data_IF_168105332715
#
_entry.id   IF_168105332715
#
_cell.length_a   1.000
_cell.length_b   1.000
_cell.length_c   1.000
_cell.angle_alpha   90.00
_cell.angle_beta   90.00
_cell.angle_gamma   90.00
#
_symmetry.space_group_name_H-M   'P 1'
#
loop_
_entity.id
_entity.type
_entity.pdbx_description
1 polymer ?
#
# COMPACT_ATOMS: atom_id res chain seq x y z
N UNK A 1 0.18 -14.94 -6.80
CA UNK A 1 1.59 -14.30 -6.24
C UNK A 1 2.72 -13.52 -7.30
N UNK A 2 2.89 -12.44 -7.06
CA UNK A 2 3.29 -11.50 -7.67
C UNK A 2 4.94 -11.25 -7.14
N UNK A 3 5.74 -11.06 -8.31
CA UNK A 3 7.14 -11.25 -7.93
C UNK A 3 7.78 -9.61 -8.69
N UNK A 4 8.15 -8.46 -8.26
CA UNK A 4 8.46 -7.41 -8.55
C UNK A 4 9.87 -6.94 -8.21
N UNK A 5 11.05 -7.94 -8.40
CA UNK A 5 12.27 -7.96 -7.82
C UNK A 5 13.07 -6.91 -8.89
N UNK A 6 13.64 -6.60 -8.21
CA UNK A 6 14.65 -5.23 -9.53
C UNK A 6 13.77 -4.51 -10.19
N UNK A 7 12.52 -4.22 -9.87
CA UNK A 7 11.98 -3.17 -10.98
C UNK A 7 12.61 -1.34 -9.81
N UNK A 8 12.12 -0.46 -10.73
CA UNK A 8 12.26 0.53 -10.50
C UNK A 8 10.94 1.44 -9.52
N UNK A 9 10.61 0.78 -8.63
CA UNK A 9 9.76 1.23 -7.69
C UNK A 9 10.15 1.89 -6.77
N UNK A 10 10.41 3.18 -7.13
CA UNK A 10 11.02 4.36 -6.29
C UNK A 10 10.15 4.71 -5.12
N UNK A 11 8.63 4.37 -5.14
CA UNK A 11 7.29 5.37 -4.30
C UNK A 11 6.55 4.22 -4.02
N UNK A 12 6.09 5.11 -2.96
CA UNK A 12 4.61 3.58 -2.41
C UNK A 12 3.89 4.19 -2.97
N UNK A 13 3.36 5.32 -3.87
CA UNK A 13 2.48 5.43 -4.99
C UNK A 13 2.15 3.85 -5.61
N UNK A 14 3.06 3.51 -6.48
CA UNK A 14 3.35 2.30 -7.27
C UNK A 14 2.69 0.89 -6.63
N UNK A 15 3.27 1.07 -5.06
CA UNK A 15 2.93 -0.24 -4.35
C UNK A 15 1.68 -0.32 -3.90
N UNK A 16 1.30 1.17 -3.94
CA UNK A 16 -0.46 1.61 -3.42
C UNK A 16 -1.24 0.90 -4.53
N UNK A 17 -1.14 1.27 -6.04
CA UNK A 17 -1.46 0.35 -6.91
C UNK A 17 -1.76 -1.10 -6.65
N UNK A 18 -1.61 -1.81 -6.00
CA UNK A 18 -1.29 -2.97 -5.87
C UNK A 18 -2.49 -3.75 -4.91
N UNK A 19 -3.19 -2.73 -4.42
CA UNK A 19 -4.10 -2.65 -3.37
C UNK A 19 -5.60 -3.45 -3.84
N UNK A 20 -5.75 -3.12 -5.23
CA UNK A 20 -6.60 -3.78 -6.38
C UNK A 20 -6.71 -5.20 -6.24
N UNK A 21 -5.70 -5.42 -6.18
CA UNK A 21 -5.44 -7.02 -6.14
C UNK A 21 -5.88 -7.46 -4.59
N UNK A 22 -7.18 -7.89 -4.38
CA UNK A 22 -7.85 -8.62 -2.81
C UNK A 22 -7.25 -9.96 -2.75
N UNK A 23 -6.91 -10.68 -4.37
CA UNK A 23 -6.47 -12.57 -3.86
C UNK A 23 -4.93 -12.26 -4.32
N UNK A 24 -3.90 -10.96 -3.76
CA UNK A 24 -2.75 -10.87 -3.72
C UNK A 24 -2.17 -11.39 -2.02
N UNK A 25 -1.46 -12.62 -2.17
CA UNK A 25 -1.16 -13.48 -0.76
C UNK A 25 0.46 -13.24 -0.88
N UNK A 26 1.12 -13.06 -1.65
CA UNK A 26 2.19 -13.05 -1.28
C UNK A 26 3.05 -12.35 -2.41
N UNK A 27 3.66 -10.83 -1.99
CA UNK A 27 4.48 -9.91 -2.95
C UNK A 27 6.18 -9.79 -2.69
N UNK A 28 7.10 -10.34 -3.30
CA UNK A 28 8.32 -10.12 -3.36
C UNK A 28 8.34 -8.45 -4.63
N UNK A 29 9.53 -7.76 -3.31
CA UNK A 29 9.66 -6.30 -4.37
C UNK A 29 11.36 -5.91 -3.84
N UNK A 30 12.22 -6.91 -3.59
CA UNK A 30 13.35 -7.00 -3.64
C UNK A 30 14.55 -6.07 -4.32
N UNK A 31 15.16 -5.47 -3.82
CA UNK A 31 16.14 -4.91 -5.32
C UNK A 31 15.25 -3.52 -5.59
N UNK A 32 13.97 -2.68 -5.77
CA UNK A 32 13.71 -2.41 -5.59
C UNK A 32 14.15 -0.94 -4.58
N UNK A 33 14.07 0.62 -5.26
CA UNK A 33 14.89 1.44 -4.41
C UNK A 33 13.79 2.29 -3.19
N UNK A 34 12.15 1.37 -3.00
CA UNK A 34 11.57 1.91 -2.30
C UNK A 34 11.64 0.87 -0.76
N UNK A 35 12.67 -0.44 -0.77
CA UNK A 35 13.07 -0.95 0.20
C UNK A 35 13.92 -0.44 0.81
N UNK A 36 15.01 0.78 0.13
CA UNK A 36 15.81 1.69 1.43
C UNK A 36 14.67 2.66 2.46
N UNK A 37 13.71 2.49 2.21
CA UNK A 37 12.71 3.83 2.71
C UNK A 37 12.34 3.08 4.26
N UNK A 38 12.47 4.43 4.74
CA UNK A 38 12.12 3.90 6.57
C UNK A 38 10.28 3.89 6.84
N UNK A 39 10.54 2.63 7.21
CA UNK A 39 8.45 2.03 7.10
C UNK A 39 8.20 1.18 6.18
N UNK A 40 9.01 0.75 5.18
CA UNK A 40 8.71 0.23 4.01
C UNK A 40 7.69 -0.39 4.17
N UNK A 41 8.33 -1.54 4.42
CA UNK A 41 7.36 -2.91 5.09
C UNK A 41 5.68 -2.73 5.69
N UNK A 42 6.16 -1.95 6.83
CA UNK A 42 5.03 -1.77 7.30
C UNK A 42 3.95 -0.64 6.04
N UNK A 43 4.51 0.40 5.40
CA UNK A 43 3.58 1.05 4.59
C UNK A 43 3.30 0.18 3.52
N UNK A 44 3.95 -0.90 3.01
CA UNK A 44 2.91 -1.85 2.13
C UNK A 44 2.51 -2.73 2.35
N UNK A 45 2.36 -3.24 3.95
CA UNK A 45 1.63 -4.30 4.51
C UNK A 45 0.52 -3.48 4.83
N UNK A 46 -0.17 -2.31 5.19
CA UNK A 46 -1.00 -1.18 5.36
C UNK A 46 -1.88 -1.22 4.17
N UNK A 47 -1.40 -1.35 3.16
CA UNK A 47 -1.53 -1.12 1.49
C UNK A 47 -2.29 -2.51 1.16
N UNK A 48 -1.74 -3.32 1.65
CA UNK A 48 -2.28 -4.59 1.17
C UNK A 48 -2.57 -5.52 2.47
N UNK A 49 -3.87 -5.40 2.82
CA UNK A 49 -4.64 -5.97 4.45
C UNK A 49 -4.62 -7.56 4.11
N UNK A 50 -4.75 -8.48 2.54
CA UNK A 50 -4.88 -9.30 2.40
C UNK A 50 -3.53 -10.69 2.10
N UNK A 51 -2.30 -9.08 2.19
CA UNK A 51 -0.83 -9.65 2.30
C UNK A 51 -0.22 -10.84 3.16
N UNK A 52 0.23 -12.14 2.82
CA UNK A 52 0.43 -13.34 3.65
C UNK A 52 2.11 -13.20 4.16
N UNK A 53 2.73 -12.86 2.58
CA UNK A 53 4.25 -13.18 2.66
C UNK A 53 4.86 -11.70 1.67
N UNK A 54 5.63 -11.06 2.35
CA UNK A 54 6.55 -9.56 1.75
C UNK A 54 8.01 -10.10 2.12
N UNK A 55 8.20 -9.76 0.56
CA UNK A 55 9.91 -10.42 0.79
C UNK A 55 11.04 -11.55 1.67
N UNK A 56 9.75 -12.67 1.05
CA UNK A 56 9.60 -13.80 1.36
C UNK A 56 9.77 -13.91 3.35
N UNK A 57 9.22 -13.05 3.54
CA UNK A 57 9.31 -13.13 4.81
C UNK A 57 7.85 -12.93 5.36
N UNK A 58 7.19 -14.00 6.41
CA UNK A 58 5.67 -13.65 6.52
C UNK A 58 5.05 -12.33 7.19
N UNK A 59 4.09 -12.07 7.17
CA UNK A 59 3.30 -11.01 7.57
C UNK A 59 2.63 -11.29 8.81
N UNK A 60 3.03 -11.21 9.68
CA UNK A 60 2.43 -11.42 11.37
C UNK A 60 1.01 -10.37 11.17
N UNK A 61 0.05 -10.73 12.56
CA UNK A 61 -0.67 -10.15 12.68
C UNK A 61 -0.29 -8.71 13.50
N UNK A 62 1.07 -8.74 14.14
CA UNK A 62 0.94 -7.67 15.41
C UNK A 62 1.77 -6.42 14.19
N UNK A 63 2.10 -6.87 13.34
CA UNK A 63 2.40 -6.16 11.77
C UNK A 63 1.27 -4.99 11.57
N UNK A 64 0.27 -5.69 11.28
CA UNK A 64 -0.92 -5.21 10.83
C UNK A 64 -1.48 -4.26 11.85
N UNK A 65 -1.71 -4.48 13.25
CA UNK A 65 -2.27 -3.55 14.08
C UNK A 65 -1.35 -2.03 14.23
N UNK A 66 -0.04 -2.12 14.49
CA UNK A 66 0.93 -1.75 14.58
C UNK A 66 1.06 -0.60 13.39
N UNK A 67 0.54 -0.89 12.10
CA UNK A 67 0.77 -0.15 11.17
C UNK A 67 -0.23 1.35 10.88
N UNK A 68 -1.51 0.90 11.61
CA UNK A 68 -2.78 1.77 10.86
C UNK A 68 -2.14 3.67 11.36
N UNK A 69 -0.77 4.03 12.07
CA UNK A 69 -0.34 5.22 12.86
C UNK A 69 0.69 5.62 11.85
N UNK A 70 1.44 5.26 11.02
CA UNK A 70 2.59 5.40 10.98
C UNK A 70 3.13 6.01 9.97
N UNK A 71 2.04 6.14 8.81
CA UNK A 71 2.26 6.40 7.43
C UNK A 71 2.48 8.16 7.64
N UNK A 72 3.48 8.19 6.63
CA UNK A 72 4.70 9.76 6.74
C UNK A 72 3.18 11.02 5.69
N UNK A 73 3.32 12.03 6.15
CA UNK A 73 2.59 12.91 5.93
C UNK A 73 2.99 13.04 4.25
N UNK A 74 4.26 13.17 4.09
CA UNK A 74 4.07 13.52 2.13
C UNK A 74 3.97 12.51 1.65
N UNK A 75 4.19 11.02 1.94
CA UNK A 75 3.33 9.92 1.49
C UNK A 75 1.75 9.71 1.36
N UNK A 76 1.08 10.03 2.39
CA UNK A 76 -0.47 10.74 2.44
C UNK A 76 -0.59 11.44 1.34
N UNK A 77 -0.55 12.71 1.33
CA UNK A 77 -0.39 13.70 0.89
C UNK A 77 -0.10 13.36 -1.08
N UNK A 78 0.90 12.75 -1.05
CA UNK A 78 1.23 12.04 -2.50
C UNK A 78 0.15 10.73 -2.96
N UNK A 79 -0.18 10.14 -2.08
CA UNK A 79 -1.45 8.82 -2.39
C UNK A 79 -3.08 9.74 -2.66
N UNK A 80 -3.10 10.90 -1.85
CA UNK A 80 -4.62 11.65 -1.98
C UNK A 80 -4.72 12.12 -3.26
N UNK A 81 -3.54 12.80 -4.12
CA UNK A 81 -3.36 13.50 -5.16
C UNK A 81 -2.89 12.08 -6.35
N UNK A 82 -2.40 11.17 -6.54
CA UNK A 82 -2.52 10.10 -7.36
C UNK A 82 -3.64 9.29 -6.81
N UNK A 83 -4.48 9.04 -6.20
CA UNK A 83 -5.61 8.37 -5.95
C UNK A 83 -6.36 9.32 -5.28
N UNK A 84 -6.98 10.03 -5.36
CA UNK A 84 -7.89 10.62 -4.84
C UNK A 84 -9.24 10.29 -4.70
N UNK A 85 -10.11 9.06 -5.28
CA UNK A 85 -10.93 8.43 -5.36
C UNK A 85 -11.52 7.50 -3.87
N UNK A 86 -9.84 6.80 -3.40
CA UNK A 86 -9.96 6.24 -2.55
C UNK A 86 -9.59 7.12 -0.96
N UNK A 87 -9.58 8.29 -1.33
CA UNK A 87 -9.15 9.09 -0.21
C UNK A 87 -11.12 10.18 -0.14
N UNK A 88 -11.57 10.24 -1.77
CA UNK A 88 -12.33 11.21 -1.31
C UNK A 88 -13.64 10.37 -0.86
N UNK A 89 -14.24 9.99 0.55
CA UNK A 89 -14.99 9.57 1.43
C UNK A 89 -16.03 10.35 2.59
N UNK A 90 -15.99 11.66 1.78
CA UNK A 90 -17.20 12.08 2.40
C UNK A 90 -18.05 13.92 1.52
N UNK A 91 -18.15 13.50 0.82
CA UNK A 91 -18.86 14.69 -0.36
C UNK A 91 -20.04 13.96 -1.53
N UNK A 92 -20.23 12.58 -1.53
CA UNK A 92 -20.91 12.23 -2.48
C UNK A 92 -22.35 11.37 -1.06
N UNK A 93 -23.31 12.44 -0.52
CA UNK A 93 -24.20 12.03 0.02
C UNK A 93 -24.97 12.72 -0.52
N UNK A 94 -26.29 12.73 -1.73
CA UNK A 94 -27.12 13.48 -2.10
C UNK A 94 -26.69 14.28 -3.62
N UNK A 95 -26.79 13.27 -4.10
CA UNK A 95 -27.69 13.01 -5.32
C UNK A 95 -28.25 12.18 -6.03
N UNK A 96 -29.74 11.49 -5.66
CA UNK A 96 -30.80 10.80 -6.46
C UNK A 96 -30.81 11.86 -7.40
N UNK A 97 -30.87 11.22 -8.66
CA UNK A 97 -31.42 11.52 -10.07
C UNK A 97 -32.39 10.91 -10.15
N UNK A 98 -34.22 11.46 -10.56
CA UNK A 98 -35.38 11.28 -10.56
C UNK A 98 -36.02 10.76 -9.60
#
# INVERSE_FOLDING_TARGET
MLYLHKNNIQDYVDSYKLRKLDKLRTLTLHKNPLCGLPCYRSTVISFLPNLRKLDHVVVVRSEREQDRKSLDKNVRERLTNAYPEDFLCTIESTKKPS
#
